data_IF_027506128226
#
_entry.id   IF_027506128226
#
_cell.length_a   1.000
_cell.length_b   1.000
_cell.length_c   1.000
_cell.angle_alpha   90.00
_cell.angle_beta   90.00
_cell.angle_gamma   90.00
#
_symmetry.space_group_name_H-M   'P 1'
#
loop_
_entity.id
_entity.type
_entity.pdbx_description
1 polymer ?
#
# COMPACT_ATOMS: atom_id res chain seq x y z
N UNK A 1 6.71 -50.17 30.91
CA UNK A 1 6.47 -50.37 29.69
C UNK A 1 6.09 -48.54 29.58
N UNK A 2 6.62 -47.75 29.09
CA UNK A 2 6.71 -46.51 28.23
C UNK A 2 5.85 -46.23 27.70
N UNK A 3 4.88 -45.31 27.29
CA UNK A 3 4.29 -44.71 26.69
C UNK A 3 4.26 -43.32 26.51
N UNK A 4 4.84 -42.73 25.68
CA UNK A 4 5.17 -41.46 26.65
C UNK A 4 4.20 -40.22 25.38
N UNK A 5 3.72 -39.26 26.06
CA UNK A 5 3.45 -38.31 25.50
C UNK A 5 3.40 -37.88 23.76
N UNK A 6 2.95 -37.90 23.21
CA UNK A 6 2.21 -37.43 21.74
C UNK A 6 1.52 -36.02 21.71
N UNK A 7 2.66 -35.00 22.45
CA UNK A 7 2.17 -33.94 22.08
C UNK A 7 2.36 -33.38 20.49
N UNK A 8 1.57 -33.59 19.83
CA UNK A 8 1.41 -32.94 18.83
C UNK A 8 2.26 -31.86 18.43
N UNK A 9 3.17 -31.35 16.79
CA UNK A 9 4.06 -30.45 17.00
C UNK A 9 3.06 -29.32 16.76
N UNK A 10 2.61 -28.13 17.94
CA UNK A 10 2.41 -27.11 17.71
C UNK A 10 3.18 -26.48 16.27
N UNK A 11 2.34 -26.16 15.50
CA UNK A 11 3.42 -25.27 13.90
C UNK A 11 3.05 -24.06 14.49
N UNK A 12 3.60 -23.61 15.40
CA UNK A 12 3.27 -22.45 15.97
C UNK A 12 4.11 -21.37 14.54
N UNK A 13 3.54 -20.68 14.17
CA UNK A 13 4.20 -19.70 13.00
C UNK A 13 5.11 -18.59 13.73
N UNK A 14 6.27 -18.69 13.39
CA UNK A 14 6.84 -17.31 14.16
C UNK A 14 5.64 -16.25 13.63
N UNK A 15 6.28 -14.68 14.41
CA UNK A 15 5.79 -13.39 14.45
C UNK A 15 6.09 -13.00 12.89
N UNK A 16 7.19 -13.41 12.45
CA UNK A 16 7.38 -13.00 11.04
C UNK A 16 6.76 -13.71 9.96
N UNK A 17 6.11 -15.15 10.37
CA UNK A 17 5.63 -15.80 9.45
C UNK A 17 4.04 -15.34 9.39
N UNK A 18 3.58 -14.98 10.68
CA UNK A 18 2.19 -14.70 10.77
C UNK A 18 1.93 -13.47 10.19
N UNK A 19 2.69 -12.47 10.50
CA UNK A 19 2.84 -11.40 9.75
C UNK A 19 2.47 -11.49 7.96
N UNK A 20 3.31 -12.20 7.40
CA UNK A 20 3.37 -12.59 5.96
C UNK A 20 1.97 -13.54 5.56
N UNK A 21 1.80 -13.77 6.24
CA UNK A 21 0.66 -14.71 6.10
C UNK A 21 -0.63 -13.67 5.79
N UNK A 22 -1.01 -12.98 7.41
CA UNK A 22 -1.91 -12.01 7.58
C UNK A 22 -1.93 -10.92 5.63
N UNK A 23 -0.70 -10.52 6.38
CA UNK A 23 -0.66 -9.89 4.85
C UNK A 23 -1.16 -10.44 3.17
N UNK A 24 -0.58 -11.70 3.27
CA UNK A 24 -0.95 -11.79 2.22
C UNK A 24 -2.61 -12.03 2.03
N UNK A 25 -2.76 -12.41 2.83
CA UNK A 25 -4.54 -12.34 3.25
C UNK A 25 -4.95 -10.78 2.87
N UNK A 26 -4.99 -10.37 3.98
CA UNK A 26 -4.83 -9.10 3.39
C UNK A 26 -4.76 -8.38 1.79
N UNK A 27 -3.86 -8.56 1.42
CA UNK A 27 -3.84 -8.50 -0.64
C UNK A 27 -4.48 -8.65 -0.74
N UNK A 28 -4.86 -9.98 -0.63
CA UNK A 28 -6.34 -10.87 -1.63
C UNK A 28 -7.46 -10.33 -1.17
N UNK A 29 -7.93 -9.99 0.57
CA UNK A 29 -9.08 -8.80 0.27
C UNK A 29 -9.05 -7.90 -0.37
N UNK A 30 -8.31 -6.79 -0.55
CA UNK A 30 -7.89 -5.67 -0.99
C UNK A 30 -8.31 -6.11 -2.66
N UNK A 31 -6.98 -6.85 -3.31
CA UNK A 31 -7.60 -7.47 -5.19
C UNK A 31 -8.76 -7.77 -5.29
N UNK A 32 -9.68 -8.66 -4.24
CA UNK A 32 -11.17 -8.63 -4.32
C UNK A 32 -12.12 -7.87 -4.44
N UNK A 33 -12.01 -6.84 -3.24
CA UNK A 33 -12.65 -5.32 -3.14
C UNK A 33 -12.27 -4.64 -4.33
N UNK A 34 -11.30 -4.48 -4.78
CA UNK A 34 -10.68 -3.73 -6.34
C UNK A 34 -11.52 -4.68 -7.41
N UNK A 35 -11.81 -5.64 -7.66
CA UNK A 35 -12.53 -6.63 -8.38
C UNK A 35 -14.17 -6.08 -8.28
N UNK A 36 -14.56 -6.74 -7.51
CA UNK A 36 -16.02 -6.23 -7.15
C UNK A 36 -16.31 -4.69 -7.46
N UNK A 37 -15.45 -3.69 -7.11
CA UNK A 37 -15.57 -2.24 -7.57
C UNK A 37 -15.47 -2.17 -8.82
N UNK A 38 -14.46 -2.76 -9.68
CA UNK A 38 -14.79 -2.69 -11.10
C UNK A 38 -15.96 -3.34 -11.02
N UNK A 39 -16.57 -4.27 -10.94
CA UNK A 39 -17.86 -4.40 -11.46
C UNK A 39 -18.70 -3.99 -11.44
N UNK A 40 -18.86 -3.51 -9.63
CA UNK A 40 -20.01 -2.83 -9.56
C UNK A 40 -20.64 -1.42 -9.46
N UNK A 41 -18.85 -0.87 -10.34
CA UNK A 41 -19.05 0.77 -10.39
C UNK A 41 -19.04 0.46 -12.10
N UNK A 42 -19.85 1.51 -12.51
CA UNK A 42 -19.41 2.32 -14.14
C UNK A 42 -18.06 2.66 -14.23
N UNK A 43 -17.58 2.71 -15.52
CA UNK A 43 -16.44 3.73 -15.85
C UNK A 43 -16.37 5.06 -15.02
N UNK A 44 -17.68 5.74 -14.94
CA UNK A 44 -17.79 7.81 -14.83
C UNK A 44 -17.48 7.59 -13.46
N UNK A 45 -18.29 6.36 -12.58
CA UNK A 45 -18.10 5.97 -11.10
C UNK A 45 -17.08 6.00 -10.81
N UNK A 46 -16.08 5.13 -11.21
CA UNK A 46 -14.65 4.66 -10.88
C UNK A 46 -13.93 5.92 -11.27
N UNK A 47 -14.23 6.42 -12.20
CA UNK A 47 -12.89 8.01 -12.55
C UNK A 47 -14.01 9.08 -11.53
N UNK A 48 -14.56 9.02 -10.97
CA UNK A 48 -15.10 10.03 -10.32
C UNK A 48 -14.32 9.87 -8.58
N UNK A 49 -14.59 8.49 -8.54
CA UNK A 49 -13.69 8.10 -7.08
C UNK A 49 -12.30 8.24 -7.52
N UNK A 50 -12.07 7.81 -8.18
CA UNK A 50 -9.90 8.32 -8.45
C UNK A 50 -9.98 9.99 -8.45
N UNK A 51 -10.66 10.83 -9.05
CA UNK A 51 -10.67 11.75 -8.97
C UNK A 51 -10.69 12.53 -7.55
N UNK A 52 -11.72 11.92 -7.04
CA UNK A 52 -11.57 12.26 -5.46
C UNK A 52 -10.82 12.12 -4.32
N UNK A 53 -10.27 10.81 -4.85
CA UNK A 53 -8.84 10.02 -4.26
C UNK A 53 -8.04 11.16 -4.27
N UNK A 54 -7.24 11.53 -5.74
CA UNK A 54 -6.51 12.34 -6.49
C UNK A 54 -6.88 13.39 -5.43
N UNK A 55 -7.87 13.83 -5.06
CA UNK A 55 -7.92 16.09 -4.45
C UNK A 55 -7.88 15.59 -3.28
N UNK A 56 -8.44 14.64 -2.71
CA UNK A 56 -8.34 14.22 -1.20
C UNK A 56 -7.81 13.71 -0.37
N UNK A 57 -6.66 12.80 -0.95
CA UNK A 57 -6.38 11.65 -0.34
C UNK A 57 -7.17 10.53 0.29
N UNK A 58 -8.32 10.73 0.33
CA UNK A 58 -9.25 9.15 0.99
C UNK A 58 -10.11 9.00 -0.14
N UNK A 59 -10.41 7.63 0.00
CA UNK A 59 -11.25 7.10 -0.74
C UNK A 59 -12.42 7.57 -0.33
N UNK A 60 -13.43 7.85 -1.43
CA UNK A 60 -15.05 8.45 -0.66
C UNK A 60 -15.79 7.17 -0.11
N UNK A 61 -16.15 7.00 0.91
CA UNK A 61 -17.27 6.10 1.28
C UNK A 61 -18.70 6.23 1.61
N UNK A 62 -19.19 5.18 1.90
CA UNK A 62 -20.53 5.68 1.84
C UNK A 62 -22.18 5.14 0.69
N UNK A 63 -23.01 4.77 1.35
CA UNK A 63 -23.85 4.40 -0.04
C UNK A 63 -24.09 5.17 -1.60
N UNK A 64 -23.72 5.96 -1.09
CA UNK A 64 -23.40 7.28 -2.40
C UNK A 64 -22.21 6.32 -3.47
N UNK A 65 -21.31 5.73 -2.72
CA UNK A 65 -20.04 5.74 -3.72
C UNK A 65 -20.43 3.83 -3.73
N UNK A 66 -21.45 3.19 -3.22
CA UNK A 66 -21.46 1.69 -2.87
C UNK A 66 -19.90 1.29 -2.14
N UNK A 67 -19.00 2.30 -1.64
CA UNK A 67 -17.77 1.60 -0.72
C UNK A 67 -17.82 1.57 0.63
N UNK A 68 -17.90 0.88 1.26
CA UNK A 68 -17.57 0.74 2.67
C UNK A 68 -16.17 1.18 3.40
N UNK A 69 -16.47 1.53 4.37
CA UNK A 69 -15.10 2.66 5.09
C UNK A 69 -14.01 1.09 5.33
N UNK A 70 -14.70 -0.20 5.83
CA UNK A 70 -13.72 -1.57 5.71
C UNK A 70 -13.04 -0.91 4.36
N UNK A 71 -13.56 -1.56 3.40
CA UNK A 71 -13.15 -1.51 2.11
C UNK A 71 -11.92 -0.45 1.72
N UNK A 72 -12.31 0.68 1.95
CA UNK A 72 -11.28 1.93 2.14
C UNK A 72 -9.86 1.54 2.66
N UNK A 73 -10.56 1.28 3.75
CA UNK A 73 -9.22 1.22 4.76
C UNK A 73 -8.16 -0.61 4.47
N UNK A 74 -8.91 -1.13 4.14
CA UNK A 74 -8.29 -2.38 3.61
C UNK A 74 -7.40 -2.10 2.39
N UNK A 75 -8.30 -1.24 1.45
CA UNK A 75 -7.29 -0.83 -0.11
C UNK A 75 -6.34 0.30 0.45
N UNK A 76 -6.08 1.48 0.95
CA UNK A 76 -5.39 2.02 1.86
C UNK A 76 -3.93 1.71 2.51
N UNK A 77 -4.46 0.22 3.26
CA UNK A 77 -3.64 -0.49 3.63
C UNK A 77 -2.66 -1.12 2.96
N UNK A 78 -3.32 -1.93 2.05
CA UNK A 78 -2.71 -2.98 1.38
C UNK A 78 -1.85 -2.37 0.29
N UNK A 79 -1.81 -0.97 -0.08
CA UNK A 79 -1.73 0.29 -1.34
C UNK A 79 -0.32 0.43 -0.48
N UNK A 80 -0.24 0.85 0.88
CA UNK A 80 0.69 1.42 2.00
C UNK A 80 1.92 0.11 2.39
N UNK A 81 1.46 -0.73 2.44
CA UNK A 81 1.97 -2.25 2.52
C UNK A 81 2.77 -2.35 1.50
N UNK A 82 1.82 -2.53 0.35
CA UNK A 82 2.51 -2.60 -1.07
C UNK A 82 4.05 -2.08 -1.46
N UNK A 83 4.03 -0.63 -1.30
CA UNK A 83 4.68 0.35 -1.41
C UNK A 83 5.99 0.23 -0.70
N UNK A 84 5.76 0.11 0.73
CA UNK A 84 6.83 0.17 1.59
C UNK A 84 7.46 -1.49 1.23
N UNK A 85 6.34 -2.96 0.90
CA UNK A 85 7.83 -3.51 0.98
C UNK A 85 8.52 -4.07 -0.57
N UNK A 86 7.61 -4.15 -1.46
CA UNK A 86 7.80 -3.93 -3.12
C UNK A 86 8.58 -2.67 -3.83
N UNK A 87 8.69 -1.76 -2.90
CA UNK A 87 9.20 -0.71 -3.59
C UNK A 87 10.53 0.13 -2.52
N UNK A 88 9.78 0.69 -1.76
CA UNK A 88 10.46 1.36 -0.92
C UNK A 88 12.34 0.06 -0.30
N UNK A 89 11.76 -0.84 0.35
CA UNK A 89 12.61 -1.36 1.04
C UNK A 89 13.66 -1.72 0.74
N UNK A 90 13.84 -1.95 -1.00
CA UNK A 90 14.62 -2.21 -1.68
C UNK A 90 15.52 -1.32 -2.71
N UNK A 91 15.30 -0.01 -1.94
CA UNK A 91 16.16 1.17 -1.82
C UNK A 91 16.48 1.57 -0.42
N UNK A 92 16.27 0.65 0.74
CA UNK A 92 16.49 1.16 2.01
C UNK A 92 15.84 2.39 2.32
N UNK A 93 14.33 2.47 1.89
CA UNK A 93 13.86 3.30 2.33
C UNK A 93 12.84 2.89 3.00
N UNK A 94 11.85 3.62 3.85
CA UNK A 94 10.41 3.41 4.77
C UNK A 94 9.07 4.57 3.85
N UNK A 95 8.31 4.09 4.42
CA UNK A 95 6.98 4.75 3.80
C UNK A 95 7.45 6.22 4.18
N UNK A 96 7.67 6.98 5.77
CA UNK A 96 7.72 7.60 6.22
C UNK A 96 9.21 8.44 5.74
N UNK A 97 10.10 7.80 5.78
CA UNK A 97 11.39 8.51 4.93
C UNK A 97 11.43 8.96 3.66
N UNK A 98 10.71 8.18 2.81
CA UNK A 98 10.11 8.68 1.30
C UNK A 98 9.02 9.54 1.19
N UNK A 99 7.92 9.88 2.42
CA UNK A 99 7.34 10.78 2.57
C UNK A 99 7.87 12.50 2.76
N UNK A 100 9.12 12.11 3.53
CA UNK A 100 10.00 13.46 3.76
C UNK A 100 10.51 14.24 2.87
N UNK A 101 10.44 13.06 1.59
CA UNK A 101 11.28 13.55 0.78
C UNK A 101 10.20 13.87 -0.94
N UNK A 102 8.91 14.09 -0.51
CA UNK A 102 7.67 14.16 -1.63
C UNK A 102 7.43 15.25 -0.80
N UNK A 103 7.27 16.13 -2.10
CA UNK A 103 6.43 17.64 -2.11
C UNK A 103 5.07 17.21 -1.79
N UNK A 104 4.60 17.94 -0.88
CA UNK A 104 2.55 18.24 -0.70
C UNK A 104 2.19 18.35 -2.62
N UNK A 105 3.16 19.21 -2.53
CA UNK A 105 2.60 19.84 -4.56
C UNK A 105 2.32 18.23 -5.12
N UNK A 106 3.00 17.51 -4.69
CA UNK A 106 3.68 16.26 -5.64
C UNK A 106 2.47 14.83 -5.03
N UNK A 107 1.86 15.13 -3.87
CA UNK A 107 0.68 13.92 -3.69
C UNK A 107 -0.25 13.75 -4.77
N UNK A 108 -1.08 14.91 -5.20
CA UNK A 108 -2.22 14.63 -6.58
C UNK A 108 -1.22 13.68 -7.61
N UNK A 109 -0.60 14.02 -8.06
CA UNK A 109 0.74 12.95 -9.24
C UNK A 109 0.90 11.42 -8.48
N UNK A 110 1.13 11.66 -7.19
CA UNK A 110 1.29 10.52 -6.72
C UNK A 110 0.24 9.51 -6.20
N UNK A 111 -0.62 10.02 -6.11
CA UNK A 111 -2.24 9.85 -5.63
C UNK A 111 -2.62 8.78 -7.24
N UNK A 112 -2.54 10.25 -7.97
CA UNK A 112 -2.90 9.32 -9.52
C UNK A 112 -2.24 8.33 -10.35
N UNK A 113 -0.73 7.95 -9.80
CA UNK A 113 -0.19 6.64 -9.83
C UNK A 113 -0.45 5.55 -9.39
N UNK A 114 -0.58 5.56 -7.90
CA UNK A 114 -1.19 5.05 -7.16
C UNK A 114 -2.56 4.21 -7.63
N UNK A 115 -3.71 5.28 -8.14
CA UNK A 115 -4.63 4.58 -8.55
C UNK A 115 -5.24 3.95 -9.99
N UNK A 116 -3.52 4.44 -10.83
CA UNK A 116 -3.24 3.58 -12.27
C UNK A 116 -2.62 2.25 -11.60
N UNK A 117 -2.09 2.42 -10.61
CA UNK A 117 -0.85 0.95 -10.80
C UNK A 117 0.18 1.40 -10.99
N UNK A 118 0.50 2.38 -11.33
CA UNK A 118 1.79 3.43 -12.15
C UNK A 118 3.17 3.06 -11.15
N UNK A 119 3.80 1.44 -10.53
CA UNK A 119 3.99 1.50 -9.79
C UNK A 119 5.52 1.84 -10.16
N UNK A 120 6.11 1.50 -11.40
CA UNK A 120 7.08 2.32 -12.10
C UNK A 120 7.75 3.97 -11.33
N UNK A 121 6.25 4.75 -11.13
CA UNK A 121 6.65 5.90 -10.73
C UNK A 121 7.24 6.54 -9.53
N UNK A 122 6.82 5.10 -8.76
CA UNK A 122 7.11 5.23 -7.54
C UNK A 122 8.52 4.37 -7.22
N UNK A 123 9.09 3.54 -7.90
CA UNK A 123 10.10 3.04 -8.11
C UNK A 123 11.20 4.31 -8.46
N UNK A 124 10.61 4.93 -9.60
CA UNK A 124 11.68 5.77 -9.99
C UNK A 124 11.96 6.92 -8.70
N UNK A 125 10.89 7.20 -8.22
CA UNK A 125 11.15 8.04 -7.11
C UNK A 125 11.96 7.69 -6.46
N UNK A 126 11.33 6.74 -5.52
CA UNK A 126 12.26 5.83 -4.16
C UNK A 126 13.92 5.53 -4.61
N UNK A 127 14.14 5.21 -5.67
CA UNK A 127 15.39 5.29 -6.72
C UNK A 127 16.09 6.83 -6.43
N UNK A 128 15.82 7.82 -6.79
CA UNK A 128 16.04 9.17 -6.56
C UNK A 128 16.23 9.92 -5.64
N UNK A 129 15.39 9.54 -4.47
CA UNK A 129 15.53 9.81 -3.27
C UNK A 129 16.97 8.91 -2.47
N UNK A 130 16.92 7.60 -2.82
CA UNK A 130 17.91 6.49 -2.17
C UNK A 130 19.03 7.22 -3.23
N UNK A 131 19.55 7.52 -4.52
CA UNK A 131 20.91 8.07 -4.67
C UNK A 131 20.97 9.56 -4.28
N UNK A 132 19.83 10.50 -3.87
CA UNK A 132 20.35 11.56 -3.39
C UNK A 132 20.88 11.75 -1.36
N UNK A 133 20.37 10.71 -0.97
CA UNK A 133 20.48 10.33 -0.08
C UNK A 133 22.30 9.67 0.02
N UNK A 134 22.55 9.00 -1.00
CA UNK A 134 23.85 8.14 -1.07
C UNK A 134 25.22 9.43 -1.84
N UNK A 135 24.60 10.05 -2.40
CA UNK A 135 25.57 11.36 -2.79
C UNK A 135 25.59 12.75 -1.61
N UNK A 136 25.15 12.52 -0.16
CA UNK A 136 25.16 13.27 0.68
C UNK A 136 24.28 14.47 0.06
N UNK A 137 23.79 14.26 -0.97
CA UNK A 137 22.94 16.03 -1.44
C UNK A 137 21.68 15.79 -0.87
N UNK A 138 21.70 15.42 0.80
CA UNK A 138 19.94 15.70 1.09
C UNK A 138 19.87 17.30 1.04
N UNK A 139 19.25 17.67 0.22
CA UNK A 139 19.36 19.19 -0.19
C UNK A 139 18.92 19.75 0.91
N UNK A 140 19.84 20.36 1.53
CA UNK A 140 20.31 21.42 2.41
C UNK A 140 19.71 22.92 1.60
N UNK A 141 18.39 23.55 1.59
CA UNK A 141 18.23 24.65 1.34
C UNK A 141 17.35 25.13 2.58
N UNK A 142 18.12 25.75 3.53
CA UNK A 142 18.05 27.13 4.20
C UNK A 142 16.11 27.48 5.09
#
# INVERSE_FOLDING_TARGET
MDNADAAEPDDELTPEQKEEKQHAEFVRMADQSLDRFRESHSEAQQQFIVDAYVETGAIPTGEAFGIEEIEAAVVETAFSQHLDRNVLRQHGLTLETYLEHVDAADYPALRRAAAKGDWHVFHRHAQAIAAARNAGTAFAEE
#
